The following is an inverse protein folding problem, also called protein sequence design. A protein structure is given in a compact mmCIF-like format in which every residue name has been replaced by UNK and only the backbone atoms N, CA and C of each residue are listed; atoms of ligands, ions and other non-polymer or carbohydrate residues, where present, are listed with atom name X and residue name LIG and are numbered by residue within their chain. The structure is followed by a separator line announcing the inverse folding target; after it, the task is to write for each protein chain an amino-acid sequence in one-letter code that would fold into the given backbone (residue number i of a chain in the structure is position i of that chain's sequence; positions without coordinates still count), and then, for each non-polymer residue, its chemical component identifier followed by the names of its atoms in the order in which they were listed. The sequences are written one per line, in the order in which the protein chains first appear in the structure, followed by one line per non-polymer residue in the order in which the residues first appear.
data_IF_043088178502
#
_entry.id   IF_043088178502
#
_cell.length_a   1.000
_cell.length_b   1.000
_cell.length_c   1.000
_cell.angle_alpha   90.00
_cell.angle_beta   90.00
_cell.angle_gamma   90.00
#
_symmetry.space_group_name_H-M   'P 1'
#
loop_
_entity.id
_entity.type
_entity.pdbx_description
1 polymer ?
#
# COMPACT_ATOMS: atom_id res chain seq x y z
N UNK A 1 -15.63 -15.20 2.18
CA UNK A 1 -14.20 -14.83 1.85
C UNK A 1 -13.77 -14.45 3.41
N UNK A 2 -14.19 -13.18 3.85
CA UNK A 2 -13.22 -13.04 5.14
C UNK A 2 -13.85 -13.72 6.45
N UNK A 3 -15.13 -13.76 6.35
CA UNK A 3 -15.72 -13.95 7.56
C UNK A 3 -16.14 -12.51 8.70
N UNK A 4 -15.60 -11.47 8.08
CA UNK A 4 -15.69 -10.11 8.85
C UNK A 4 -17.43 -9.52 8.45
N UNK A 5 -17.55 -8.35 9.01
CA UNK A 5 -18.61 -7.46 8.44
C UNK A 5 -18.32 -7.00 7.14
N UNK A 6 -19.32 -6.70 6.20
CA UNK A 6 -18.74 -6.40 4.86
C UNK A 6 -18.33 -5.43 4.62
N UNK A 7 -17.16 -4.86 4.00
CA UNK A 7 -16.47 -3.84 3.81
C UNK A 7 -15.99 -3.48 5.25
N UNK A 8 -15.69 -4.00 6.35
CA UNK A 8 -15.33 -3.76 7.59
C UNK A 8 -15.73 -2.66 8.17
N UNK A 9 -17.20 -2.12 8.04
CA UNK A 9 -17.92 -1.31 8.93
C UNK A 9 -18.78 -1.88 9.82
N UNK A 10 -18.87 -1.55 10.97
CA UNK A 10 -19.96 -2.05 11.99
C UNK A 10 -21.05 -1.86 11.36
N UNK A 11 -21.60 -1.37 10.69
CA UNK A 11 -23.06 -0.83 9.84
C UNK A 11 -23.12 -0.90 8.67
N UNK A 12 -23.35 -2.34 8.31
CA UNK A 12 -23.08 -2.15 6.50
C UNK A 12 -24.34 -2.33 6.16
N UNK A 13 -24.70 -1.38 5.04
CA UNK A 13 -25.74 -0.89 4.59
C UNK A 13 -26.25 0.18 5.09
N UNK A 14 -26.16 0.96 5.71
CA UNK A 14 -26.00 2.54 5.96
C UNK A 14 -24.41 3.10 5.76
N UNK A 15 -23.45 2.02 6.20
CA UNK A 15 -21.94 2.37 6.24
C UNK A 15 -21.14 2.09 4.64
N UNK A 16 -20.57 2.27 4.32
CA UNK A 16 -19.48 1.77 3.12
C UNK A 16 -18.68 1.53 3.33
N UNK A 17 -17.71 1.77 4.67
CA UNK A 17 -16.30 1.69 5.22
C UNK A 17 -15.16 1.38 3.84
N UNK A 18 -14.68 -0.25 4.17
CA UNK A 18 -13.38 0.13 2.95
C UNK A 18 -13.43 -0.27 1.49
N UNK A 19 -15.00 -0.10 1.39
CA UNK A 19 -15.44 -0.10 -0.22
C UNK A 19 -14.58 0.80 -1.26
N UNK A 20 -14.15 2.00 -1.16
CA UNK A 20 -13.74 3.15 -2.00
C UNK A 20 -12.18 2.40 -1.47
N UNK A 21 -11.86 2.84 -0.37
CA UNK A 21 -9.72 2.29 -0.11
C UNK A 21 -9.59 0.86 -0.95
N UNK A 22 -10.60 0.16 -1.20
CA UNK A 22 -10.47 -0.93 -1.59
C UNK A 22 -10.24 -0.41 -3.43
N UNK A 23 -11.15 0.11 -4.12
CA UNK A 23 -11.20 0.22 -5.57
C UNK A 23 -10.02 1.67 -5.67
N UNK A 24 -9.58 2.52 -4.82
CA UNK A 24 -8.15 3.03 -4.86
C UNK A 24 -6.88 2.34 -4.95
N UNK A 25 -6.50 1.19 -4.24
CA UNK A 25 -5.60 0.35 -4.14
C UNK A 25 -6.06 -0.27 -5.44
N UNK A 26 -6.87 -0.68 -6.05
CA UNK A 26 -6.67 -1.77 -7.20
C UNK A 26 -6.73 -0.72 -8.48
N UNK A 27 -7.34 0.52 -8.26
CA UNK A 27 -7.08 1.92 -9.51
C UNK A 27 -5.47 2.01 -9.56
N UNK A 28 -4.47 1.67 -8.56
CA UNK A 28 -3.27 2.13 -7.97
C UNK A 28 -2.33 0.93 -8.70
N UNK A 29 -2.68 -0.43 -8.77
CA UNK A 29 -2.21 -1.63 -9.16
C UNK A 29 -2.44 -1.62 -10.53
N UNK A 30 -3.54 -1.36 -11.33
CA UNK A 30 -3.87 -0.93 -12.60
C UNK A 30 -2.77 0.03 -13.09
N UNK A 31 -2.72 1.35 -12.83
CA UNK A 31 -1.38 1.99 -13.22
C UNK A 31 0.01 1.35 -13.01
N UNK A 32 0.38 0.60 -12.06
CA UNK A 32 1.19 0.01 -12.16
C UNK A 32 2.00 -0.97 -12.97
N UNK A 33 0.27 -1.78 -13.43
CA UNK A 33 0.51 -2.81 -14.52
C UNK A 33 1.18 -1.83 -15.59
N UNK A 34 0.43 -1.03 -16.30
CA UNK A 34 0.99 -0.21 -17.61
C UNK A 34 2.34 -0.15 -17.22
N UNK A 35 3.08 0.39 -16.42
CA UNK A 35 4.56 0.98 -16.25
C UNK A 35 5.36 -0.38 -16.00
N UNK A 36 4.95 -1.37 -15.41
CA UNK A 36 5.26 -3.12 -15.89
C UNK A 36 6.58 -3.20 -16.73
N UNK A 37 5.66 -2.60 -18.27
CA UNK A 37 6.43 -3.10 -19.64
C UNK A 37 8.19 -2.46 -19.17
N UNK A 38 9.01 -4.03 -19.62
CA UNK A 38 10.31 -3.88 -19.48
C UNK A 38 10.85 -2.69 -20.39
N UNK A 39 11.75 -1.40 -19.76
CA UNK A 39 12.11 -0.82 -20.97
C UNK A 39 13.26 -1.38 -21.40
N UNK A 40 14.08 -2.47 -20.72
CA UNK A 40 15.20 -3.13 -21.27
C UNK A 40 14.80 -3.92 -22.62
N UNK A 41 13.99 -4.00 -22.98
CA UNK A 41 13.95 -5.10 -24.31
C UNK A 41 13.98 -3.96 -25.39
N UNK A 42 13.69 -2.41 -25.74
CA UNK A 42 14.16 -1.83 -26.59
C UNK A 42 15.53 -1.34 -26.43
N UNK A 43 15.90 -1.05 -27.80
CA UNK A 43 17.09 -0.52 -27.95
C UNK A 43 17.37 0.46 -29.17
N UNK A 44 17.38 1.70 -29.34
CA UNK A 44 17.68 2.78 -30.45
C UNK A 44 19.02 2.70 -30.82
N UNK A 45 19.65 2.70 -32.13
CA UNK A 45 20.95 2.81 -32.51
C UNK A 45 21.35 4.02 -32.74
N UNK A 46 22.73 4.63 -32.09
CA UNK A 46 23.28 6.14 -32.04
C UNK A 46 24.34 6.26 -32.03
N UNK A 47 25.29 7.47 -32.64
CA UNK A 47 26.37 7.53 -33.09
C UNK A 47 26.78 7.11 -34.23
N UNK A 48 25.81 6.65 -35.54
CA UNK A 48 26.16 6.94 -36.77
C UNK A 48 25.82 4.82 -36.35
N UNK A 49 25.35 4.30 -35.63
CA UNK A 49 25.58 2.85 -35.57
C UNK A 49 26.89 1.90 -34.80
N UNK A 50 27.62 3.07 -34.23
CA UNK A 50 29.03 2.97 -33.26
C UNK A 50 28.23 1.94 -31.88
N UNK A 51 27.01 3.05 -31.44
CA UNK A 51 26.44 2.65 -30.66
C UNK A 51 24.49 2.08 -30.77
N UNK A 52 25.07 0.59 -31.38
CA UNK A 52 23.78 -0.46 -31.93
C UNK A 52 23.04 -1.24 -31.56
N UNK A 53 23.20 -1.36 -29.55
CA UNK A 53 22.98 -1.78 -28.98
C UNK A 53 22.78 -1.19 -27.38
N UNK A 54 21.85 -0.44 -27.09
CA UNK A 54 21.73 -0.24 -25.53
C UNK A 54 20.76 -0.50 -24.49
N UNK A 55 20.88 -0.56 -23.14
CA UNK A 55 19.90 -0.84 -22.32
C UNK A 55 18.77 -0.39 -21.75
N UNK A 56 18.39 1.23 -22.40
CA UNK A 56 17.40 2.09 -21.46
C UNK A 56 17.13 2.00 -20.28
N UNK A 57 18.22 2.01 -19.48
CA UNK A 57 18.22 1.57 -18.07
C UNK A 57 17.64 2.94 -16.95
N UNK A 58 18.46 4.25 -17.90
CA UNK A 58 17.92 5.28 -17.31
C UNK A 58 15.62 5.28 -16.92
N UNK A 59 15.44 4.89 -18.20
CA UNK A 59 13.79 4.97 -17.89
C UNK A 59 13.84 3.17 -17.16
N UNK A 60 13.87 2.27 -17.24
CA UNK A 60 14.11 1.34 -16.09
C UNK A 60 14.09 1.64 -14.95
N UNK A 61 15.03 2.49 -14.46
CA UNK A 61 14.82 2.76 -12.77
C UNK A 61 13.75 3.61 -12.66
N UNK A 62 13.89 5.14 -13.57
CA UNK A 62 12.68 6.21 -13.24
C UNK A 62 11.60 5.45 -12.77
N UNK A 63 10.84 4.91 -13.64
CA UNK A 63 9.37 4.22 -13.75
C UNK A 63 9.77 3.56 -12.35
N UNK A 64 10.31 3.15 -11.22
CA UNK A 64 10.44 2.42 -10.30
C UNK A 64 10.04 3.97 -8.94
N UNK A 65 10.51 4.66 -9.32
CA UNK A 65 9.22 5.83 -8.46
C UNK A 65 8.17 6.00 -7.81
N UNK A 66 6.98 5.97 -9.07
CA UNK A 66 5.92 6.29 -9.44
C UNK A 66 5.68 4.78 -8.83
N UNK A 67 5.96 3.96 -9.03
CA UNK A 67 5.40 2.24 -8.55
C UNK A 67 5.80 2.13 -7.49
N UNK A 68 6.71 2.21 -6.61
CA UNK A 68 6.96 2.18 -5.24
C UNK A 68 6.01 3.43 -4.45
N UNK A 69 6.04 4.62 -5.16
CA UNK A 69 5.17 5.70 -4.70
C UNK A 69 3.10 4.99 -4.27
N UNK A 70 2.90 4.25 -5.82
CA UNK A 70 1.98 3.59 -5.73
C UNK A 70 1.75 2.36 -5.08
N UNK A 71 2.64 1.78 -4.62
CA UNK A 71 2.74 0.56 -3.53
C UNK A 71 2.61 0.74 -2.44
N UNK A 72 3.64 2.16 -2.00
CA UNK A 72 3.40 2.36 -0.74
C UNK A 72 1.83 3.05 -0.15
N UNK A 73 1.04 3.61 -0.90
CA UNK A 73 -0.93 3.94 -1.08
C UNK A 73 -1.24 2.10 -1.00
N UNK A 74 -0.98 1.39 -1.52
CA UNK A 74 -1.82 -0.17 -1.44
C UNK A 74 -1.46 -0.98 -0.56
N UNK A 75 -0.03 -0.72 0.16
CA UNK A 75 0.39 -1.27 1.96
C UNK A 75 -0.02 -0.42 2.63
N UNK A 76 -0.17 0.90 2.40
CA UNK A 76 -1.09 1.51 3.53
C UNK A 76 -2.67 1.44 3.68
N UNK A 77 -3.17 0.99 2.62
CA UNK A 77 -4.86 0.37 2.69
C UNK A 77 -4.75 -0.43 2.89
N UNK A 78 -3.99 -1.24 2.84
CA UNK A 78 -4.16 -3.31 3.09
C UNK A 78 -3.83 -2.71 4.53
N UNK A 79 -2.94 -2.09 5.19
CA UNK A 79 -2.39 -1.66 6.40
C UNK A 79 -3.88 -1.41 7.14
N UNK A 80 -4.51 -0.35 7.00
CA UNK A 80 -5.31 0.05 7.70
C UNK A 80 -6.80 -1.08 7.67
N UNK A 81 -7.36 -1.63 6.54
CA UNK A 81 -8.32 -3.31 6.41
C UNK A 81 -7.66 -4.12 7.32
N UNK A 82 -6.33 -4.32 7.63
CA UNK A 82 -6.14 -5.15 8.55
C UNK A 82 -6.07 -4.90 10.02
N UNK A 83 -5.50 -3.81 10.55
CA UNK A 83 -5.90 -3.74 11.62
C UNK A 83 -7.60 -3.32 12.19
N UNK A 84 -8.50 -3.14 11.10
CA UNK A 84 -9.79 -2.75 11.71
C UNK A 84 -10.13 -4.06 11.86
N UNK A 85 -9.86 -5.04 10.36
CA UNK A 85 -9.86 -6.44 10.46
C UNK A 85 -9.87 -7.06 12.34
N UNK A 86 -8.85 -6.96 12.55
CA UNK A 86 -8.28 -7.00 14.14
C UNK A 86 -9.37 -6.85 15.11
N UNK A 87 -9.54 -5.71 15.10
CA UNK A 87 -10.31 -5.02 16.08
C UNK A 87 -11.74 -5.70 15.93
N UNK A 88 -12.41 -6.15 14.40
CA UNK A 88 -13.71 -6.79 15.02
C UNK A 88 -13.67 -8.71 15.83
N UNK A 89 -12.41 -8.37 16.04
CA UNK A 89 -11.39 -9.95 16.94
C UNK A 89 -11.69 -9.79 17.89
N UNK A 90 -11.84 -8.02 18.26
CA UNK A 90 -11.58 -7.96 20.02
C UNK A 90 -12.49 -9.18 21.13
N UNK A 91 -11.69 -9.74 21.74
CA UNK A 91 -10.71 -8.91 22.59
C UNK A 91 -9.76 -9.89 22.47
N UNK A 92 -9.70 -10.68 21.05
CA UNK A 92 -8.58 -11.43 20.72
C UNK A 92 -7.59 -10.57 20.65
N UNK A 93 -6.52 -11.31 20.44
CA UNK A 93 -5.07 -10.51 20.30
C UNK A 93 -4.32 -11.27 19.09
N UNK A 94 -3.14 -10.58 18.77
CA UNK A 94 -2.17 -11.32 17.78
C UNK A 94 -0.88 -11.30 18.23
N UNK A 95 0.45 -11.78 17.64
CA UNK A 95 1.65 -11.88 17.54
C UNK A 95 1.91 -10.37 17.96
N UNK A 96 3.13 -9.83 19.38
CA UNK A 96 3.58 -8.74 19.79
C UNK A 96 4.30 -8.00 18.51
N UNK A 97 4.60 -8.50 17.10
CA UNK A 97 4.88 -7.60 16.29
C UNK A 97 3.73 -7.31 15.62
N UNK A 98 2.53 -7.82 15.39
CA UNK A 98 1.62 -7.31 14.57
C UNK A 98 0.80 -6.71 15.91
N UNK A 99 0.66 -6.62 17.05
CA UNK A 99 0.02 -5.90 17.95
C UNK A 99 0.68 -4.26 17.94
N UNK A 100 2.24 -4.55 17.56
CA UNK A 100 3.07 -3.04 17.79
C UNK A 100 2.33 -2.68 16.78
N UNK A 101 2.64 -2.82 15.21
CA UNK A 101 2.35 -2.32 14.03
C UNK A 101 0.69 -1.68 14.04
N UNK A 102 -0.11 -2.50 14.98
CA UNK A 102 -1.26 -2.05 14.67
C UNK A 102 -1.36 -1.14 16.18
N UNK A 103 -1.14 -0.86 17.08
CA UNK A 103 -0.57 0.21 17.83
C UNK A 103 -0.13 0.94 17.17
N UNK A 104 0.65 1.47 16.42
CA UNK A 104 1.48 2.18 15.93
C UNK A 104 0.34 2.89 15.00
N UNK A 105 -0.47 2.26 13.89
CA UNK A 105 -1.36 2.42 13.50
C UNK A 105 -2.60 3.51 13.94
N UNK A 106 -3.51 2.96 15.18
CA UNK A 106 -4.32 3.88 16.33
C UNK A 106 -3.69 4.39 16.67
N UNK A 107 -2.47 4.74 17.21
CA UNK A 107 -1.75 6.26 17.31
C UNK A 107 -2.30 7.13 16.39
N UNK A 108 -2.49 6.72 15.38
CA UNK A 108 -2.42 8.08 14.29
C UNK A 108 -4.01 7.88 13.52
N UNK A 109 -4.41 6.70 13.44
CA UNK A 109 -5.72 6.27 12.93
C UNK A 109 -6.66 5.50 13.94
N UNK A 110 -8.30 6.29 14.00
CA UNK A 110 -8.62 5.40 15.04
C UNK A 110 -9.52 4.17 14.25
N UNK A 111 -9.73 3.29 14.94
CA UNK A 111 -10.48 2.46 14.84
C UNK A 111 -11.84 3.31 13.70
N UNK A 112 -12.54 2.57 12.77
CA UNK A 112 -13.73 3.29 11.96
C UNK A 112 -14.79 2.30 12.81
N UNK A 113 -15.54 3.45 12.98
CA UNK A 113 -17.13 3.54 14.06
C UNK A 113 -17.89 3.35 12.90
N UNK A 114 -17.60 4.54 12.02
CA UNK A 114 -18.97 5.24 11.28
C UNK A 114 -17.83 5.86 10.16
N UNK A 115 -18.77 5.90 9.08
CA UNK A 115 -18.16 6.80 7.54
C UNK A 115 -17.71 7.81 7.62
N UNK A 116 -16.33 7.96 7.70
CA UNK A 116 -15.50 9.34 7.48
C UNK A 116 -14.93 9.55 6.24
N UNK A 117 -14.82 11.19 5.91
CA UNK A 117 -13.47 11.51 5.06
C UNK A 117 -12.32 10.70 4.91
N UNK A 118 -11.97 9.70 4.27
CA UNK A 118 -11.29 8.41 4.51
C UNK A 118 -9.38 8.94 3.93
N UNK A 119 -9.98 9.41 2.65
CA UNK A 119 -8.49 10.25 2.00
C UNK A 119 -7.29 10.14 3.72
N UNK A 120 -7.61 11.20 4.50
CA UNK A 120 -6.47 11.84 5.92
C UNK A 120 -5.97 10.80 6.41
N UNK A 121 -7.06 9.27 6.32
CA UNK A 121 -6.81 7.98 7.20
C UNK A 121 -5.42 6.95 5.95
N UNK A 122 -6.12 7.07 4.61
CA UNK A 122 -4.81 6.69 3.81
C UNK A 122 -3.77 7.54 3.78
N UNK A 123 -3.67 8.64 3.62
CA UNK A 123 -2.45 9.41 3.82
C UNK A 123 -1.24 9.46 5.12
N UNK A 124 -2.24 9.14 5.98
CA UNK A 124 -1.86 9.04 7.50
C UNK A 124 -0.74 7.87 7.55
N UNK A 125 -1.57 6.62 7.10
CA UNK A 125 -0.88 4.68 7.07
C UNK A 125 -0.01 4.85 5.71
N UNK A 126 0.06 5.37 4.54
CA UNK A 126 1.29 5.73 3.57
C UNK A 126 2.48 6.56 4.53
N UNK A 127 2.15 7.34 5.21
CA UNK A 127 3.40 8.56 5.55
C UNK A 127 3.87 7.46 6.43
N UNK A 128 3.48 6.36 7.15
CA UNK A 128 3.85 5.18 8.29
C UNK A 128 4.79 4.63 7.41
N UNK A 129 4.11 3.50 6.04
CA UNK A 129 5.09 2.52 5.44
C UNK A 129 6.08 3.75 4.61
N UNK A 130 6.07 4.76 4.44
CA UNK A 130 7.06 5.25 3.61
C UNK A 130 8.28 5.79 4.63
N UNK A 131 8.04 5.88 5.84
CA UNK A 131 8.82 6.67 7.23
C UNK A 131 9.83 5.19 7.62
N UNK A 132 9.45 3.81 7.14
CA UNK A 132 10.04 2.90 7.59
C UNK A 132 9.93 2.31 9.45
N UNK A 133 8.82 3.18 9.66
CA UNK A 133 8.47 3.17 11.19
C UNK A 133 7.75 1.45 11.30
N UNK A 134 7.22 1.29 10.23
CA UNK A 134 6.45 -0.21 10.49
C UNK A 134 7.58 -1.17 9.90
N UNK A 135 8.63 -1.43 9.82
CA UNK A 135 9.59 -2.02 9.28
C UNK A 135 10.46 -2.12 10.52
N UNK A 136 10.69 -1.12 11.70
CA UNK A 136 11.65 -1.05 12.83
C UNK A 136 10.93 -2.35 13.40
N UNK A 137 12.69 -2.97 13.87
CA UNK A 137 12.64 -3.99 14.64
C UNK A 137 12.49 -5.70 14.33
N UNK A 138 11.60 -5.66 12.74
CA UNK A 138 11.50 -6.73 11.74
C UNK A 138 12.96 -7.24 11.47
N UNK A 139 13.16 -8.46 11.88
CA UNK A 139 14.35 -9.39 11.10
C UNK A 139 14.54 -9.38 10.11
N UNK A 140 15.63 -8.36 9.26
CA UNK A 140 16.13 -8.63 7.86
C UNK A 140 15.82 -7.04 7.22
N UNK A 141 15.05 -5.93 7.70
CA UNK A 141 14.79 -4.62 7.58
C UNK A 141 16.20 -3.96 8.72
N UNK A 142 17.52 -3.74 7.87
CA UNK A 142 18.31 -2.72 8.89
C UNK A 142 18.26 -1.27 8.44
N UNK A 143 17.61 0.07 9.31
CA UNK A 143 17.28 1.06 9.19
C UNK A 143 18.03 2.40 8.70
#
# INVERSE_FOLDING_TARGET
LSGLPAFLTPRPGLNSGFMIPQVTAAALVSENKQRAHPASVDSIPTSANQEDHVSMAGHGARRLLAMTANLAHIIGIEYLAAAQGCDFHAPLTSSAPLEAARTLLREQVPTLEDDRHFAPDMALATALVTSGALGEGLPGIEA
#
